data_IF_897431305350
#
_entry.id   IF_897431305350
#
_cell.length_a   1.000
_cell.length_b   1.000
_cell.length_c   1.000
_cell.angle_alpha   90.00
_cell.angle_beta   90.00
_cell.angle_gamma   90.00
#
_symmetry.space_group_name_H-M   'P 1'
#
loop_
_entity.id
_entity.type
_entity.pdbx_description
1 polymer ?
#
# COMPACT_ATOMS: atom_id res chain seq x y z
N UNK A 1 15.86 3.50 15.34
CA UNK A 1 14.77 2.85 14.63
C UNK A 1 15.29 3.40 12.91
N UNK A 2 15.14 2.04 12.22
CA UNK A 2 15.68 1.59 11.07
C UNK A 2 14.69 1.93 10.09
N UNK A 3 13.92 3.33 9.24
CA UNK A 3 13.55 3.57 8.45
C UNK A 3 13.59 3.58 6.74
N UNK A 4 13.16 3.32 6.12
CA UNK A 4 13.26 3.23 4.87
C UNK A 4 14.01 4.65 4.10
N UNK A 5 15.11 5.10 3.39
CA UNK A 5 15.58 6.31 4.04
C UNK A 5 14.71 7.39 2.22
N UNK A 6 14.34 8.77 2.87
CA UNK A 6 13.46 9.36 2.29
C UNK A 6 14.02 9.52 0.70
N UNK A 7 15.02 9.16 -0.03
CA UNK A 7 15.56 9.00 -1.10
C UNK A 7 14.94 7.78 -1.91
N UNK A 8 14.67 6.90 -1.10
CA UNK A 8 14.21 6.12 -1.97
C UNK A 8 12.61 6.08 -2.25
N UNK A 9 12.53 7.13 -1.95
CA UNK A 9 10.80 7.14 -1.25
C UNK A 9 10.32 8.16 -2.69
N UNK A 10 10.37 7.86 -4.12
CA UNK A 10 10.62 8.64 -5.42
C UNK A 10 9.76 8.45 -6.16
N UNK A 11 8.30 7.78 -5.75
CA UNK A 11 7.25 7.71 -6.48
C UNK A 11 6.37 8.26 -5.25
N UNK A 12 5.18 9.02 -5.68
CA UNK A 12 4.06 9.19 -5.40
C UNK A 12 2.87 8.83 -5.98
N UNK A 13 1.84 8.00 -4.81
CA UNK A 13 0.49 7.56 -4.97
C UNK A 13 -0.43 8.94 -4.18
N UNK A 14 -1.72 8.55 -4.47
CA UNK A 14 -2.43 9.12 -3.76
C UNK A 14 -3.59 7.44 -3.17
N UNK A 15 -3.75 7.73 -1.81
CA UNK A 15 -4.73 6.93 -1.44
C UNK A 15 -5.68 7.50 -1.18
N UNK A 16 -7.28 6.61 -1.20
CA UNK A 16 -8.39 7.37 -0.47
C UNK A 16 -8.59 5.69 0.17
N UNK A 17 -8.02 6.27 1.68
CA UNK A 17 -8.36 4.97 2.27
C UNK A 17 -10.47 4.64 2.61
N UNK A 18 -9.92 2.86 2.75
CA UNK A 18 -10.96 2.44 2.83
C UNK A 18 -12.17 2.83 4.15
N UNK A 19 -13.18 2.85 4.03
CA UNK A 19 -13.97 3.66 5.14
C UNK A 19 -14.92 2.22 5.69
N UNK A 20 -15.56 1.49 4.74
CA UNK A 20 -16.12 0.38 5.04
C UNK A 20 -17.21 0.37 3.69
N UNK A 21 -18.41 -0.31 3.45
CA UNK A 21 -19.22 -0.15 2.56
C UNK A 21 -20.84 0.12 2.98
N UNK A 22 -21.03 0.90 1.95
CA UNK A 22 -22.60 1.36 1.77
C UNK A 22 -23.54 0.88 0.67
N UNK A 23 -24.94 1.12 1.11
CA UNK A 23 -25.57 0.71 0.45
C UNK A 23 -25.62 1.05 -1.23
N UNK A 24 -24.62 1.69 -1.43
CA UNK A 24 -23.98 2.60 -2.94
C UNK A 24 -23.00 2.00 -3.52
N UNK A 25 -22.00 1.19 -2.22
CA UNK A 25 -21.00 1.12 -2.64
C UNK A 25 -20.02 1.30 -1.24
N UNK A 26 -17.88 1.25 -2.45
CA UNK A 26 -17.55 1.02 -0.67
C UNK A 26 -17.08 2.80 -0.83
N UNK A 27 -17.43 3.19 0.70
CA UNK A 27 -17.08 4.49 1.01
C UNK A 27 -15.59 4.87 1.35
N UNK A 28 -14.81 5.56 0.85
CA UNK A 28 -13.58 6.07 0.98
C UNK A 28 -13.29 7.39 1.48
N UNK A 29 -11.91 7.66 2.55
CA UNK A 29 -11.55 9.15 3.08
C UNK A 29 -11.22 9.70 2.02
N UNK A 30 -10.91 11.09 2.63
CA UNK A 30 -10.31 12.10 1.71
C UNK A 30 -9.03 11.37 1.52
N UNK A 31 -8.56 11.57 0.18
CA UNK A 31 -7.44 11.36 -0.69
C UNK A 31 -6.53 12.08 -0.22
N UNK A 32 -5.05 11.29 0.31
CA UNK A 32 -3.69 11.60 0.69
C UNK A 32 -2.76 11.34 -0.42
N UNK A 33 -1.74 12.40 -0.49
CA UNK A 33 -0.67 11.72 -1.25
C UNK A 33 0.65 11.07 0.39
N UNK A 34 0.61 10.06 -0.91
CA UNK A 34 1.50 9.60 -0.27
C UNK A 34 2.81 8.96 -1.08
N UNK A 35 4.09 8.93 -0.35
CA UNK A 35 5.58 8.75 -0.51
C UNK A 35 6.14 6.96 -0.53
N UNK A 36 6.20 6.84 -1.48
CA UNK A 36 6.63 4.79 -1.61
C UNK A 36 7.61 5.16 -2.83
N UNK A 37 8.30 3.71 -2.53
CA UNK A 37 8.86 3.09 -3.38
C UNK A 37 8.07 2.39 -4.55
N UNK A 38 7.93 2.06 -5.91
CA UNK A 38 6.48 1.46 -6.25
C UNK A 38 7.40 0.29 -7.37
N UNK A 39 7.29 -0.37 -6.97
CA UNK A 39 7.53 -1.74 -7.13
C UNK A 39 6.84 -2.83 -8.21
N UNK A 40 6.95 -2.67 -9.50
CA UNK A 40 5.96 -2.86 -10.70
C UNK A 40 6.19 -4.85 -10.96
N UNK A 41 6.43 -5.99 -9.87
CA UNK A 41 6.60 -7.17 -10.02
C UNK A 41 5.22 -7.49 -9.89
N UNK A 42 4.64 -8.54 -10.54
CA UNK A 42 3.56 -9.20 -10.64
C UNK A 42 3.94 -10.70 -9.65
N UNK A 43 3.08 -10.67 -8.45
CA UNK A 43 2.80 -11.88 -7.54
C UNK A 43 1.77 -12.09 -7.36
N UNK A 44 1.68 -13.70 -6.45
CA UNK A 44 0.58 -14.55 -5.75
C UNK A 44 0.76 -13.76 -4.49
N UNK A 45 -0.56 -12.85 -4.07
CA UNK A 45 -1.04 -12.63 -2.90
C UNK A 45 -1.73 -12.98 -2.22
N UNK A 46 -2.26 -13.60 -0.79
CA UNK A 46 -3.37 -13.76 -0.58
C UNK A 46 -4.03 -12.74 0.06
N UNK A 47 -5.08 -12.33 -0.04
CA UNK A 47 -6.24 -11.26 0.68
C UNK A 47 -6.40 -11.82 2.03
N UNK A 48 -7.07 -10.41 2.78
CA UNK A 48 -7.75 -10.60 3.61
C UNK A 48 -8.78 -11.89 4.58
N UNK A 49 -9.56 -12.11 2.62
CA UNK A 49 -10.66 -12.85 3.04
C UNK A 49 -9.55 -14.56 2.37
N UNK A 50 -8.73 -14.75 2.51
CA UNK A 50 -7.88 -16.35 2.67
C UNK A 50 -7.71 -16.34 1.20
N UNK A 51 -8.05 -15.45 -0.20
CA UNK A 51 -8.29 -15.69 -1.93
C UNK A 51 -7.04 -15.62 -2.04
N UNK A 52 -6.24 -16.01 -2.98
CA UNK A 52 -5.17 -15.52 -3.69
C UNK A 52 -5.64 -14.68 -4.79
N UNK A 53 -4.97 -13.18 -4.91
CA UNK A 53 -5.46 -12.66 -5.63
C UNK A 53 -3.75 -11.79 -6.45
N UNK A 54 -3.66 -12.03 -7.47
CA UNK A 54 -2.69 -11.35 -8.65
C UNK A 54 -2.55 -10.05 -8.26
N UNK A 55 -1.06 -9.62 -7.84
CA UNK A 55 -1.00 -8.26 -7.56
C UNK A 55 0.12 -7.65 -8.25
N UNK A 56 -0.43 -7.09 -9.07
CA UNK A 56 0.92 -6.13 -9.86
C UNK A 56 1.95 -5.43 -9.70
N UNK A 57 1.87 -4.99 -9.03
CA UNK A 57 2.54 -3.82 -8.30
C UNK A 57 2.86 -4.00 -6.61
N UNK A 58 4.08 -4.02 -5.82
CA UNK A 58 3.99 -3.07 -4.44
C UNK A 58 4.75 -2.45 -4.63
N UNK A 59 3.90 -1.24 -3.14
CA UNK A 59 4.34 0.06 -2.94
C UNK A 59 4.89 -0.23 -1.40
N UNK A 60 5.74 0.63 -1.14
CA UNK A 60 7.16 0.26 0.38
C UNK A 60 7.28 1.78 0.80
N UNK A 61 6.46 1.96 1.72
CA UNK A 61 6.59 3.37 2.25
C UNK A 61 6.84 2.94 3.80
N UNK A 62 6.91 4.80 4.13
CA UNK A 62 7.22 4.80 5.43
C UNK A 62 6.49 3.66 6.63
N UNK A 63 7.14 3.14 7.88
CA UNK A 63 6.21 2.40 8.83
C UNK A 63 4.78 3.10 9.01
N UNK A 64 4.84 4.35 9.60
CA UNK A 64 3.78 4.99 10.10
C UNK A 64 2.28 5.66 9.06
N UNK A 65 2.65 4.93 7.81
CA UNK A 65 1.50 5.23 7.12
C UNK A 65 0.95 4.33 7.03
N UNK A 66 -0.46 4.96 6.91
CA UNK A 66 -1.80 4.03 7.39
C UNK A 66 -2.99 3.94 5.73
N UNK A 67 -2.44 2.87 5.65
CA UNK A 67 -3.31 2.36 4.53
C UNK A 67 -4.27 0.59 4.72
N UNK A 68 -5.19 1.06 4.94
CA UNK A 68 -6.33 -0.33 5.10
C UNK A 68 -6.33 -0.91 3.72
N UNK A 69 -6.44 -2.40 3.70
CA UNK A 69 -6.97 -3.30 3.02
C UNK A 69 -8.54 -2.52 2.11
N UNK A 70 -8.61 -2.74 1.16
CA UNK A 70 -9.68 -2.37 0.14
C UNK A 70 -9.27 -0.61 -0.38
N UNK A 71 -8.58 0.03 -0.08
CA UNK A 71 -8.33 1.72 -0.18
C UNK A 71 -8.11 1.16 -1.46
N UNK A 72 -8.51 3.03 -2.16
CA UNK A 72 -7.84 2.61 -3.53
C UNK A 72 -7.01 3.69 -3.75
N UNK A 73 -6.34 3.35 -4.76
CA UNK A 73 -4.31 3.87 -4.83
C UNK A 73 -4.66 4.56 -6.40
N UNK A 74 -4.24 5.70 -6.59
CA UNK A 74 -4.03 6.26 -7.85
C UNK A 74 -2.61 6.37 -8.01
N UNK A 75 -1.90 5.75 -9.18
CA UNK A 75 -0.49 5.77 -9.01
C UNK A 75 -0.25 6.74 -9.71
N UNK A 76 1.50 6.68 -9.94
CA UNK A 76 1.59 7.97 -11.36
C UNK A 76 1.65 7.17 -12.60
N UNK A 77 0.95 8.39 -13.19
CA UNK A 77 0.59 7.53 -14.64
C UNK A 77 -1.04 8.08 -14.26
N UNK A 78 -1.71 8.01 -13.42
CA UNK A 78 -3.32 8.11 -13.53
C UNK A 78 -3.71 6.70 -13.49
N UNK A 79 -2.91 5.40 -13.47
CA UNK A 79 -3.99 3.99 -12.82
C UNK A 79 -4.11 4.27 -11.51
N UNK A 80 -5.45 3.97 -11.53
CA UNK A 80 -6.39 3.26 -9.96
C UNK A 80 -6.66 1.83 -9.86
N UNK A 81 -5.93 1.57 -9.01
CA UNK A 81 -5.90 0.02 -8.11
C UNK A 81 -6.92 -0.02 -6.97
N UNK A 82 -6.62 -1.00 -6.32
CA UNK A 82 -7.10 -1.56 -5.18
C UNK A 82 -5.77 -2.44 -4.05
N UNK A 83 -6.21 -1.63 -3.17
CA UNK A 83 -5.02 -2.29 -2.14
C UNK A 83 -5.63 -3.52 -1.43
N UNK A 84 -4.58 -4.94 -1.65
CA UNK A 84 -5.17 -6.25 -1.61
C UNK A 84 -4.56 -6.29 -0.08
N UNK A 85 -3.69 -6.13 0.65
CA UNK A 85 -3.60 -6.01 1.36
C UNK A 85 -2.00 -5.17 1.75
N UNK A 86 -2.11 -4.84 3.35
CA UNK A 86 -0.78 -4.29 3.86
C UNK A 86 -0.09 -4.67 5.02
N UNK A 87 1.48 -5.32 5.03
CA UNK A 87 2.32 -5.78 5.61
C UNK A 87 3.10 -4.94 6.43
N UNK A 88 3.13 -4.42 7.77
CA UNK A 88 4.75 -3.69 8.65
C UNK A 88 5.36 -5.12 8.45
N UNK A 89 6.52 -4.39 7.97
CA UNK A 89 7.83 -5.00 8.40
C UNK A 89 9.15 -4.45 9.14
N UNK A 90 8.70 -4.63 10.21
CA UNK A 90 9.74 -4.08 11.50
C UNK A 90 11.11 -5.06 11.23
N UNK A 91 12.12 -4.23 11.72
CA UNK A 91 13.46 -5.08 11.68
C UNK A 91 13.26 -5.77 13.06
N UNK A 92 12.73 -5.42 14.05
CA UNK A 92 12.66 -6.10 15.22
C UNK A 92 13.89 -5.50 16.20
N UNK A 93 15.03 -4.77 15.83
CA UNK A 93 15.61 -4.23 16.39
C UNK A 93 17.14 -4.89 15.23
N UNK A 94 17.36 -5.59 14.29
CA UNK A 94 18.14 -5.81 13.36
C UNK A 94 18.21 -4.37 12.75
N UNK A 95 19.24 -4.48 11.64
CA UNK A 95 19.54 -3.19 10.66
C UNK A 95 19.10 -3.11 9.71
N UNK A 96 17.76 -3.75 9.38
CA UNK A 96 16.85 -3.63 8.28
C UNK A 96 16.14 -2.54 8.29
N UNK A 97 15.67 -1.68 6.89
CA UNK A 97 14.56 -0.68 7.14
C UNK A 97 13.55 -1.41 7.75
N UNK A 98 12.66 -0.34 8.71
CA UNK A 98 11.33 -0.45 8.84
C UNK A 98 10.37 0.33 7.83
N UNK A 99 9.03 -0.64 7.05
CA UNK A 99 8.24 -0.06 6.31
C UNK A 99 7.69 -0.49 5.80
N UNK A 100 5.81 0.12 5.16
CA UNK A 100 4.85 -0.84 4.80
C UNK A 100 4.77 -0.96 3.78
N UNK A 101 4.53 -2.51 3.74
CA UNK A 101 4.35 -3.17 2.17
C UNK A 101 3.04 -2.72 1.68
N UNK A 102 2.69 -2.63 0.79
CA UNK A 102 1.16 -2.65 0.12
C UNK A 102 1.65 -3.28 -1.03
N UNK A 103 0.60 -4.34 -0.90
CA UNK A 103 0.09 -5.13 -2.15
C UNK A 103 -0.66 -4.49 -2.79
N UNK A 104 -0.67 -4.17 -4.38
CA UNK A 104 -1.52 -3.40 -4.95
C UNK A 104 -2.08 -4.46 -6.03
N UNK A 105 -3.35 -5.02 -6.44
CA UNK A 105 -4.04 -5.32 -7.39
C UNK A 105 -3.46 -4.90 -9.13
#
# INVERSE_FOLDING_TARGET
MNSIPGWLLRHRIVVEPYRGDSSTGPLYGPPRELRVFLDEQTRTVRSPGGEDVTSRSTAYAAPGALVPPLSRATLPGGRVTTVIQTARRDGGGLATPDHLEIQLE
#
